data_IF_451521537376
#
_entry.id   IF_451521537376
#
_cell.length_a   1.000
_cell.length_b   1.000
_cell.length_c   1.000
_cell.angle_alpha   90.00
_cell.angle_beta   90.00
_cell.angle_gamma   90.00
#
_symmetry.space_group_name_H-M   'P 1'
#
loop_
_entity.id
_entity.type
_entity.pdbx_description
1 polymer ?
#
# COMPACT_ATOMS: atom_id res chain seq x y z
N UNK A 1 23.50 -84.64 25.19
CA UNK A 1 23.21 -82.85 25.93
C UNK A 1 22.66 -82.23 24.84
N UNK A 2 21.22 -81.94 24.88
CA UNK A 2 20.76 -81.17 23.67
C UNK A 2 20.53 -79.69 24.27
N UNK A 3 20.81 -78.82 23.23
CA UNK A 3 21.01 -77.17 23.37
C UNK A 3 19.77 -77.24 23.14
N UNK A 4 18.77 -76.65 23.75
CA UNK A 4 17.43 -75.85 23.35
C UNK A 4 18.07 -74.75 22.49
N UNK A 5 17.61 -74.14 21.37
CA UNK A 5 17.78 -72.89 21.30
C UNK A 5 16.51 -71.64 21.47
N UNK A 6 16.65 -70.74 22.29
CA UNK A 6 15.61 -69.88 22.56
C UNK A 6 15.22 -69.10 21.59
N UNK A 7 14.56 -68.84 20.93
CA UNK A 7 14.52 -67.84 19.97
C UNK A 7 13.98 -66.59 20.63
N UNK A 8 14.81 -65.25 20.45
CA UNK A 8 14.50 -63.90 21.06
C UNK A 8 13.27 -63.50 20.07
N UNK A 9 12.20 -63.19 20.18
CA UNK A 9 11.73 -62.05 19.22
C UNK A 9 11.22 -60.94 19.80
N UNK A 10 11.87 -60.03 19.29
CA UNK A 10 11.80 -58.53 19.52
C UNK A 10 10.41 -58.19 19.36
N UNK A 11 10.02 -57.58 21.14
CA UNK A 11 9.17 -56.91 20.72
C UNK A 11 8.91 -55.45 20.34
N UNK A 12 8.25 -55.58 19.03
CA UNK A 12 8.00 -54.21 18.57
C UNK A 12 7.26 -53.37 19.02
N UNK A 13 7.81 -52.23 20.05
CA UNK A 13 6.71 -51.33 20.46
C UNK A 13 6.37 -50.34 19.11
N UNK A 14 4.94 -50.95 18.83
CA UNK A 14 4.36 -50.16 17.79
C UNK A 14 4.19 -48.89 18.44
N UNK A 15 4.63 -47.66 18.03
CA UNK A 15 3.95 -46.00 18.56
C UNK A 15 3.31 -45.73 17.67
N UNK A 16 2.05 -45.10 18.52
CA UNK A 16 0.97 -44.48 17.30
C UNK A 16 1.29 -43.37 16.54
N UNK A 17 0.44 -43.88 15.36
CA UNK A 17 0.94 -43.04 14.40
C UNK A 17 1.02 -41.19 14.56
N UNK A 18 2.06 -40.34 14.52
CA UNK A 18 2.18 -39.54 14.94
C UNK A 18 1.01 -38.64 13.55
N UNK A 19 0.27 -38.33 13.39
CA UNK A 19 -0.79 -38.06 12.91
C UNK A 19 -0.19 -36.61 12.87
N UNK A 20 0.23 -35.89 11.83
CA UNK A 20 1.22 -35.04 11.79
C UNK A 20 -0.20 -34.01 11.55
N UNK A 21 -0.94 -33.15 12.48
CA UNK A 21 -1.78 -32.04 12.07
C UNK A 21 -1.25 -31.28 11.32
N UNK A 22 -1.61 -31.04 10.61
CA UNK A 22 -1.36 -30.20 9.17
C UNK A 22 -1.26 -28.83 10.27
N UNK A 23 -0.52 -27.76 10.52
CA UNK A 23 -0.71 -26.58 11.44
C UNK A 23 -1.67 -25.49 10.61
N UNK A 24 -1.65 -25.56 9.57
CA UNK A 24 -2.96 -24.95 8.73
C UNK A 24 -4.68 -24.58 9.32
N UNK A 25 -4.85 -25.63 9.94
CA UNK A 25 -5.91 -25.84 10.61
C UNK A 25 -6.52 -24.69 11.71
N UNK A 26 -5.53 -24.12 12.63
CA UNK A 26 -6.03 -23.09 13.76
C UNK A 26 -5.60 -21.99 13.23
N UNK A 27 -6.81 -21.05 13.01
CA UNK A 27 -6.60 -19.78 13.09
C UNK A 27 -5.60 -18.99 13.70
N UNK A 28 -4.74 -18.56 12.81
CA UNK A 28 -3.53 -16.72 13.93
C UNK A 28 -4.45 -16.24 14.77
N UNK A 29 -3.51 -16.12 15.49
CA UNK A 29 -4.43 -14.89 16.64
C UNK A 29 -3.71 -14.09 16.97
N UNK A 30 -3.89 -12.59 16.84
CA UNK A 30 -2.96 -11.54 16.88
C UNK A 30 -3.47 -11.18 18.39
N UNK A 31 -2.35 -10.64 18.97
CA UNK A 31 -2.88 -10.17 20.50
C UNK A 31 -3.53 -8.81 20.27
N UNK A 32 -4.03 -8.39 21.43
CA UNK A 32 -4.81 -7.13 21.29
C UNK A 32 -4.22 -6.12 21.49
N UNK A 33 -3.05 -6.25 22.56
CA UNK A 33 -1.71 -5.36 22.42
C UNK A 33 -0.80 -4.91 21.56
N UNK A 34 -0.59 -5.87 20.38
CA UNK A 34 -0.12 -6.40 19.10
C UNK A 34 0.70 -4.48 18.63
N UNK A 35 -0.59 -3.60 18.17
CA UNK A 35 -0.30 -2.12 17.76
C UNK A 35 1.16 -1.97 18.56
N UNK A 36 0.72 -1.54 20.24
CA UNK A 36 1.53 -0.95 20.96
C UNK A 36 2.94 -1.48 21.18
N UNK A 37 3.24 -2.77 21.34
CA UNK A 37 4.06 -3.77 21.31
C UNK A 37 5.24 -3.05 19.95
N UNK A 38 4.69 -3.58 18.71
CA UNK A 38 5.07 -3.23 17.40
C UNK A 38 5.57 -1.73 18.11
N UNK A 39 4.54 -0.43 17.98
CA UNK A 39 5.49 0.92 18.12
C UNK A 39 6.59 0.80 19.69
N UNK A 40 6.33 0.38 20.40
CA UNK A 40 7.42 0.08 21.65
C UNK A 40 8.59 0.16 21.23
N UNK A 41 8.23 -0.91 20.81
CA UNK A 41 10.12 -1.70 20.23
C UNK A 41 10.20 -0.96 18.70
N UNK A 42 9.80 -0.56 17.84
CA UNK A 42 9.68 0.37 16.53
C UNK A 42 10.82 1.58 17.30
N UNK A 43 10.65 2.21 17.97
CA UNK A 43 10.37 3.74 19.12
C UNK A 43 11.83 2.71 19.79
N UNK A 44 12.00 2.17 20.54
CA UNK A 44 13.26 1.92 21.13
C UNK A 44 14.54 1.28 20.11
N UNK A 45 14.02 0.83 19.11
CA UNK A 45 15.07 0.10 17.64
C UNK A 45 16.00 1.51 17.38
N UNK A 46 15.00 2.28 17.31
CA UNK A 46 15.47 4.13 16.82
C UNK A 46 16.56 4.35 17.50
N UNK A 47 16.57 4.36 19.00
CA UNK A 47 16.73 5.13 19.88
C UNK A 47 18.52 3.91 20.43
N UNK A 48 18.32 2.91 20.77
CA UNK A 48 19.09 2.15 21.13
C UNK A 48 18.92 0.39 20.47
N UNK A 49 19.36 0.13 19.43
CA UNK A 49 19.80 -0.69 18.74
C UNK A 49 20.11 -1.92 19.37
N UNK A 50 19.31 -2.69 20.03
CA UNK A 50 19.41 -4.09 20.19
C UNK A 50 19.35 -5.20 19.23
N UNK A 51 19.97 -6.50 19.18
CA UNK A 51 19.77 -7.63 18.42
C UNK A 51 18.51 -8.37 19.18
N UNK A 52 17.93 -8.35 20.50
CA UNK A 52 17.05 -8.74 21.28
C UNK A 52 15.66 -7.95 20.44
N UNK A 53 15.80 -6.88 20.49
CA UNK A 53 14.65 -5.67 20.38
C UNK A 53 14.36 -6.55 18.31
N UNK A 54 15.57 -6.34 17.95
CA UNK A 54 14.92 -6.46 16.39
C UNK A 54 14.78 -8.05 15.96
N UNK A 55 15.06 -9.04 17.09
CA UNK A 55 14.57 -10.52 16.85
C UNK A 55 12.98 -10.56 17.73
N UNK A 56 12.45 -9.57 18.43
CA UNK A 56 11.19 -9.51 18.85
C UNK A 56 10.39 -8.90 17.40
N UNK A 57 10.64 -8.20 17.08
CA UNK A 57 10.31 -7.51 15.78
C UNK A 57 9.94 -8.43 14.60
N UNK A 58 11.13 -9.06 14.66
CA UNK A 58 10.77 -10.00 13.50
C UNK A 58 9.98 -10.82 13.61
N UNK A 59 10.08 -11.20 15.29
CA UNK A 59 8.70 -12.51 15.58
C UNK A 59 7.19 -11.69 14.92
N UNK A 60 7.05 -10.58 15.94
CA UNK A 60 5.66 -9.89 15.76
C UNK A 60 5.49 -9.75 14.35
N UNK A 61 6.08 -8.99 13.00
CA UNK A 61 5.89 -8.48 11.82
C UNK A 61 5.25 -10.27 11.38
N UNK A 62 6.22 -11.04 11.56
CA UNK A 62 6.32 -12.86 11.08
C UNK A 62 4.58 -13.41 11.45
N UNK A 63 4.14 -12.80 12.97
CA UNK A 63 2.43 -12.56 13.23
C UNK A 63 1.84 -12.56 12.71
N UNK A 64 2.14 -11.08 12.45
CA UNK A 64 1.09 -10.08 11.94
C UNK A 64 0.91 -10.68 10.59
N UNK A 65 1.75 -10.82 9.38
CA UNK A 65 2.27 -10.91 8.12
C UNK A 65 1.39 -12.28 8.54
N UNK A 66 1.53 -13.56 8.93
CA UNK A 66 0.93 -14.48 8.60
C UNK A 66 -0.74 -14.51 9.12
N UNK A 67 -1.26 -13.37 10.05
CA UNK A 67 -2.52 -13.16 10.77
C UNK A 67 -3.05 -12.68 9.17
N UNK A 68 -2.71 -11.55 8.50
CA UNK A 68 -2.93 -10.79 7.89
C UNK A 68 -3.23 -11.92 6.41
N UNK A 69 -2.13 -12.70 5.84
CA UNK A 69 -2.27 -12.56 5.34
C UNK A 69 -3.62 -14.24 5.03
N UNK A 70 -3.54 -15.15 6.00
CA UNK A 70 -4.62 -16.27 6.48
C UNK A 70 -6.28 -15.68 6.35
N UNK A 71 -6.57 -14.15 6.55
CA UNK A 71 -7.79 -13.09 6.95
C UNK A 71 -8.01 -12.72 5.29
N UNK A 72 -6.75 -12.95 4.13
CA UNK A 72 -6.79 -12.56 2.73
C UNK A 72 -6.69 -10.82 2.87
N UNK A 73 -6.15 -10.35 3.46
CA UNK A 73 -6.38 -8.50 3.98
C UNK A 73 -4.74 -8.18 3.56
N UNK A 74 -5.07 -7.26 2.39
CA UNK A 74 -3.90 -6.41 1.96
C UNK A 74 -2.78 -6.03 2.77
N UNK A 75 -3.07 -5.63 3.83
CA UNK A 75 -2.22 -5.15 5.34
C UNK A 75 -1.04 -5.79 5.40
N UNK A 76 -0.99 -7.36 4.77
CA UNK A 76 0.10 -8.03 5.20
C UNK A 76 1.52 -7.92 3.79
N UNK A 77 1.25 -7.00 3.08
CA UNK A 77 2.37 -6.81 2.31
C UNK A 77 2.83 -5.31 3.01
N UNK A 78 2.46 -4.49 3.62
CA UNK A 78 2.66 -3.54 4.31
C UNK A 78 3.30 -4.10 5.61
N UNK A 79 3.53 -5.43 6.35
CA UNK A 79 4.19 -5.24 7.03
C UNK A 79 5.82 -5.98 6.67
N UNK A 80 5.48 -7.11 5.33
CA UNK A 80 6.60 -7.60 4.34
C UNK A 80 7.16 -6.56 4.52
N UNK A 81 7.24 -5.11 3.57
CA UNK A 81 7.61 -4.04 3.08
C UNK A 81 8.71 -3.99 4.41
N UNK A 82 7.45 -3.55 5.49
CA UNK A 82 8.43 -3.38 6.93
C UNK A 82 9.28 -4.19 7.43
N UNK A 83 8.69 -5.49 7.44
CA UNK A 83 10.15 -6.28 8.02
C UNK A 83 11.02 -6.40 6.97
N UNK A 84 11.33 -6.16 5.51
CA UNK A 84 12.15 -6.10 4.26
C UNK A 84 12.73 -4.96 4.27
N UNK A 85 12.29 -3.82 4.95
CA UNK A 85 13.06 -2.68 5.04
C UNK A 85 13.55 -2.18 6.29
N UNK A 86 13.40 -3.26 7.47
CA UNK A 86 14.19 -3.32 9.00
C UNK A 86 15.39 -4.01 8.81
N UNK A 87 15.34 -5.92 7.55
CA UNK A 87 16.16 -6.35 7.52
C UNK A 87 17.14 -5.51 6.48
N UNK A 88 16.82 -4.91 5.44
CA UNK A 88 18.28 -4.51 5.02
C UNK A 88 18.81 -2.90 5.49
N UNK A 89 18.81 -2.48 6.53
CA UNK A 89 19.34 -1.42 7.20
C UNK A 89 20.92 -1.85 7.39
N UNK A 90 21.57 -1.06 7.09
CA UNK A 90 22.99 -1.14 7.41
C UNK A 90 23.29 -1.16 8.99
N UNK A 91 23.14 -0.88 10.14
CA UNK A 91 22.75 -0.63 11.37
C UNK A 91 22.58 -2.02 11.95
N UNK A 92 21.29 -2.86 11.56
CA UNK A 92 20.95 -3.84 11.93
C UNK A 92 21.84 -5.23 11.28
N UNK A 93 21.98 -5.21 9.91
CA UNK A 93 23.00 -5.97 9.59
C UNK A 93 24.27 -6.02 10.53
N UNK A 94 24.85 -4.61 10.49
CA UNK A 94 26.05 -5.09 11.52
C UNK A 94 25.66 -5.36 12.59
N UNK A 95 24.95 -5.42 13.07
CA UNK A 95 23.96 -5.70 15.00
C UNK A 95 24.00 -7.23 14.99
N UNK A 96 23.07 -8.06 13.78
CA UNK A 96 22.94 -9.40 13.48
C UNK A 96 23.90 -9.88 13.40
N UNK A 97 25.20 -9.64 12.31
CA UNK A 97 26.45 -10.13 12.30
C UNK A 97 27.08 -10.53 13.35
N UNK A 98 27.17 -9.13 13.92
CA UNK A 98 27.79 -9.33 15.57
C UNK A 98 27.66 -9.86 16.51
N UNK A 99 26.21 -9.95 16.62
CA UNK A 99 25.63 -11.36 17.46
C UNK A 99 25.85 -12.39 17.18
N UNK A 100 25.79 -12.52 15.65
CA UNK A 100 26.44 -13.71 15.45
C UNK A 100 27.94 -14.29 14.91
N UNK A 101 28.19 -13.40 16.10
CA UNK A 101 29.70 -14.06 16.53
C UNK A 101 29.83 -15.44 17.54
N UNK A 102 29.80 -16.08 17.43
CA UNK A 102 29.78 -17.44 18.02
C UNK A 102 28.79 -18.09 18.84
N UNK A 103 28.33 -18.60 18.40
CA UNK A 103 27.34 -20.13 18.38
C UNK A 103 27.65 -20.85 17.37
N UNK A 104 29.28 -21.18 17.04
CA UNK A 104 29.75 -22.22 17.32
C UNK A 104 29.85 -22.93 18.64
N UNK A 105 28.30 -23.49 19.31
CA UNK A 105 27.96 -24.50 19.80
C UNK A 105 28.73 -25.52 19.50
N UNK A 106 30.54 -25.58 20.02
CA UNK A 106 30.67 -26.68 20.23
C UNK A 106 29.52 -27.48 20.98
N UNK A 107 29.02 -28.28 20.06
CA UNK A 107 29.01 -29.44 20.17
C UNK A 107 29.93 -30.73 20.39
N UNK A 108 30.50 -30.80 21.47
CA UNK A 108 31.59 -31.89 21.61
C UNK A 108 30.84 -32.83 21.11
N UNK A 109 31.06 -32.96 19.72
CA UNK A 109 31.05 -34.59 18.85
C UNK A 109 32.72 -34.09 17.98
N UNK A 110 33.23 -34.75 19.10
CA UNK A 110 34.98 -35.14 18.45
C UNK A 110 35.07 -35.47 16.74
N UNK A 111 34.91 -34.07 16.06
CA UNK A 111 35.46 -34.53 14.79
C UNK A 111 37.05 -34.53 14.75
N UNK A 112 37.25 -35.40 14.24
CA UNK A 112 38.98 -35.57 14.26
C UNK A 112 39.47 -34.14 13.48
N UNK A 113 40.60 -33.73 14.08
CA UNK A 113 41.28 -32.57 14.11
C UNK A 113 41.60 -32.91 12.50
N UNK A 114 41.29 -32.00 11.34
CA UNK A 114 41.38 -32.28 10.13
C UNK A 114 43.15 -31.91 9.80
N UNK A 115 43.87 -33.06 9.54
CA UNK A 115 45.16 -33.03 9.64
C UNK A 115 45.56 -32.31 8.32
N UNK A 116 46.74 -30.92 8.89
CA UNK A 116 46.89 -29.95 8.17
C UNK A 116 47.74 -30.30 6.92
N UNK A 117 47.62 -31.19 6.66
CA UNK A 117 48.57 -31.88 5.16
C UNK A 117 47.01 -31.21 3.78
N UNK A 118 46.10 -31.59 3.64
CA UNK A 118 45.55 -31.26 2.37
C UNK A 118 44.06 -29.92 2.71
N UNK A 119 44.60 -29.07 3.38
CA UNK A 119 44.34 -27.95 2.92
C UNK A 119 44.19 -27.18 1.82
N UNK A 120 45.83 -27.02 1.74
CA UNK A 120 46.32 -26.46 0.64
C UNK A 120 45.83 -26.87 -0.64
N UNK A 121 45.24 -27.99 -0.71
CA UNK A 121 45.05 -28.82 -2.11
C UNK A 121 43.58 -28.36 -2.41
N UNK A 122 43.02 -28.40 -1.24
CA UNK A 122 41.61 -28.11 -1.70
C UNK A 122 41.18 -26.66 -1.91
N UNK A 123 41.90 -25.43 -1.36
CA UNK A 123 42.37 -24.15 -2.01
C UNK A 123 42.64 -24.29 -2.96
N UNK A 124 43.77 -25.16 -3.76
CA UNK A 124 43.68 -25.06 -4.85
C UNK A 124 42.71 -25.85 -5.98
N UNK A 125 42.18 -26.47 -5.51
CA UNK A 125 40.67 -26.69 -6.41
C UNK A 125 39.61 -26.28 -6.53
N UNK A 126 39.49 -25.40 -5.02
CA UNK A 126 38.39 -24.43 -5.31
C UNK A 126 39.07 -23.05 -6.30
N UNK A 127 40.10 -22.99 -6.28
CA UNK A 127 41.06 -21.65 -7.11
C UNK A 127 40.50 -22.17 -8.79
N UNK A 128 40.82 -23.52 -8.91
CA UNK A 128 40.73 -24.35 -10.47
C UNK A 128 38.97 -24.25 -10.64
N UNK A 129 38.26 -24.65 -10.00
CA UNK A 129 37.05 -24.39 -9.88
C UNK A 129 36.46 -22.96 -10.14
N UNK A 130 36.94 -22.04 -9.68
CA UNK A 130 36.29 -20.64 -10.13
C UNK A 130 36.74 -20.08 -11.53
N UNK A 131 38.13 -20.39 -11.79
CA UNK A 131 39.14 -19.93 -12.83
C UNK A 131 38.24 -21.06 -14.26
N UNK A 132 37.74 -22.31 -13.82
CA UNK A 132 37.44 -23.52 -14.46
C UNK A 132 35.64 -22.26 -15.56
N UNK A 133 35.09 -21.91 -14.00
CA UNK A 133 33.72 -21.39 -14.29
C UNK A 133 34.21 -20.09 -15.01
N UNK A 134 35.22 -18.95 -14.63
CA UNK A 134 35.54 -18.20 -15.13
C UNK A 134 35.48 -18.23 -17.15
N UNK A 135 36.46 -19.19 -17.34
CA UNK A 135 36.67 -19.56 -18.48
C UNK A 135 35.44 -20.13 -19.57
N UNK A 136 34.72 -20.72 -18.70
CA UNK A 136 33.32 -21.30 -19.18
C UNK A 136 32.49 -20.10 -19.76
N UNK A 137 32.67 -18.74 -18.68
CA UNK A 137 31.33 -18.04 -18.85
C UNK A 137 32.39 -17.27 -20.06
N UNK A 138 33.70 -17.17 -20.28
CA UNK A 138 33.94 -16.33 -21.28
C UNK A 138 33.81 -16.61 -22.64
N UNK A 139 34.07 -17.78 -22.78
CA UNK A 139 33.62 -18.97 -23.95
C UNK A 139 32.31 -18.73 -23.81
N UNK A 140 31.09 -18.53 -23.34
CA UNK A 140 30.01 -18.66 -23.56
C UNK A 140 29.78 -17.30 -24.10
N UNK A 141 30.38 -15.86 -24.08
CA UNK A 141 30.00 -14.59 -24.05
C UNK A 141 30.60 -14.45 -25.74
N UNK A 142 31.79 -15.14 -25.73
CA UNK A 142 32.53 -15.31 -27.13
C UNK A 142 31.43 -15.50 -28.17
N UNK A 143 31.05 -16.44 -27.78
CA UNK A 143 29.91 -17.77 -28.78
C UNK A 143 28.60 -17.28 -28.87
N UNK A 144 28.50 -16.21 -27.69
CA UNK A 144 27.06 -15.16 -28.04
C UNK A 144 27.44 -13.91 -28.95
N UNK A 145 28.79 -13.37 -29.41
CA UNK A 145 29.63 -12.40 -29.72
C UNK A 145 29.53 -13.06 -31.37
N UNK A 146 29.93 -13.91 -31.56
CA UNK A 146 29.74 -14.86 -32.70
C UNK A 146 29.06 -15.04 -33.66
N UNK A 147 27.56 -14.88 -32.39
CA UNK A 147 26.46 -15.58 -33.34
C UNK A 147 25.67 -14.30 -33.03
N UNK A 148 25.54 -12.98 -34.04
CA UNK A 148 24.30 -12.14 -33.84
C UNK A 148 23.45 -12.04 -33.80
N UNK A 149 22.84 -12.95 -34.64
CA UNK A 149 21.36 -13.03 -34.88
C UNK A 149 20.73 -13.79 -34.09
N UNK A 150 21.39 -14.73 -33.01
CA UNK A 150 20.86 -15.63 -32.00
C UNK A 150 20.48 -14.30 -30.33
N UNK A 151 21.92 -13.68 -30.71
CA UNK A 151 21.38 -12.45 -29.81
C UNK A 151 20.28 -11.50 -29.73
N UNK A 152 19.98 -11.68 -31.39
CA UNK A 152 18.80 -10.46 -31.81
C UNK A 152 17.62 -10.81 -31.52
N UNK A 153 17.57 -12.19 -31.96
CA UNK A 153 16.26 -13.32 -31.38
C UNK A 153 15.96 -13.27 -30.05
N UNK A 154 17.18 -13.00 -29.25
CA UNK A 154 17.18 -13.15 -27.34
C UNK A 154 16.80 -11.75 -27.35
N UNK A 155 17.11 -11.00 -27.69
CA UNK A 155 16.92 -9.56 -27.84
C UNK A 155 15.53 -8.77 -27.89
N UNK A 156 15.04 -9.78 -29.11
CA UNK A 156 13.79 -9.43 -29.48
C UNK A 156 12.23 -10.24 -28.30
N UNK A 157 13.02 -11.10 -28.04
CA UNK A 157 12.12 -11.89 -27.10
C UNK A 157 12.15 -11.18 -26.09
N UNK A 158 13.72 -10.40 -25.44
CA UNK A 158 13.37 -9.80 -23.92
C UNK A 158 12.57 -8.97 -24.11
N UNK A 159 12.62 -8.02 -25.51
CA UNK A 159 11.82 -6.98 -25.35
C UNK A 159 10.25 -6.87 -25.41
N UNK A 160 10.07 -8.08 -26.06
CA UNK A 160 8.38 -8.42 -26.72
C UNK A 160 7.90 -9.17 -24.97
N UNK A 161 8.56 -10.01 -23.91
CA UNK A 161 8.45 -10.22 -22.78
C UNK A 161 8.59 -8.80 -21.41
N UNK A 162 8.97 -7.81 -21.79
CA UNK A 162 9.45 -6.46 -21.35
C UNK A 162 7.77 -5.94 -21.43
N UNK A 163 7.35 -5.49 -22.98
CA UNK A 163 6.48 -4.68 -23.28
C UNK A 163 4.65 -5.37 -23.06
N UNK A 164 4.83 -7.61 -22.82
CA UNK A 164 3.75 -7.84 -22.34
C UNK A 164 3.27 -7.11 -20.77
N UNK A 165 4.58 -7.56 -20.27
CA UNK A 165 4.78 -7.04 -18.58
C UNK A 165 4.38 -6.20 -18.01
N UNK A 166 4.56 -4.68 -19.29
CA UNK A 166 4.46 -3.23 -18.62
C UNK A 166 2.89 -3.31 -19.41
N UNK A 167 2.37 -3.89 -20.46
CA UNK A 167 0.98 -3.56 -20.74
C UNK A 167 0.25 -4.48 -19.36
N UNK A 168 0.55 -5.74 -19.15
CA UNK A 168 -0.35 -6.34 -17.92
C UNK A 168 -0.37 -5.67 -16.49
N UNK A 169 0.73 -4.59 -16.49
CA UNK A 169 1.57 -3.91 -14.90
C UNK A 169 0.27 -2.72 -15.56
N UNK A 170 0.07 -2.17 -16.43
CA UNK A 170 -0.67 -0.86 -16.68
C UNK A 170 -1.92 -1.39 -16.61
N UNK A 171 -2.59 -2.37 -17.02
CA UNK A 171 -3.93 -2.85 -16.77
C UNK A 171 -4.20 -2.97 -15.76
N UNK A 172 -3.27 -3.64 -14.95
CA UNK A 172 -3.57 -4.00 -13.29
C UNK A 172 -4.03 -2.40 -12.78
N UNK A 173 -3.38 -1.71 -13.02
CA UNK A 173 -3.01 -0.26 -12.30
C UNK A 173 -4.74 0.58 -12.73
N UNK A 174 -4.60 0.30 -13.89
CA UNK A 174 -6.44 0.64 -14.50
C UNK A 174 -7.22 0.52 -14.07
N UNK A 175 -7.36 -1.44 -13.56
CA UNK A 175 -8.24 -1.80 -12.92
C UNK A 175 -8.21 -1.40 -11.36
N UNK A 176 -7.43 -1.19 -10.56
CA UNK A 176 -7.57 -0.70 -9.47
C UNK A 176 -7.99 1.04 -9.30
N UNK A 177 -7.45 1.41 -10.00
CA UNK A 177 -7.81 3.08 -10.12
C UNK A 177 -9.16 3.16 -10.31
N UNK A 178 -9.97 2.49 -11.19
CA UNK A 178 -11.63 1.84 -11.94
C UNK A 178 -12.46 1.42 -10.33
N UNK A 179 -11.82 0.31 -9.69
CA UNK A 179 -12.45 0.03 -8.57
C UNK A 179 -12.41 0.99 -7.82
N UNK A 180 -11.77 2.08 -7.38
CA UNK A 180 -10.78 2.98 -6.22
C UNK A 180 -12.54 4.28 -6.52
N UNK A 181 -12.84 4.43 -7.43
CA UNK A 181 -13.73 5.80 -8.34
C UNK A 181 -15.32 5.18 -8.00
N UNK A 182 -15.22 3.58 -7.86
CA UNK A 182 -16.39 3.03 -7.71
C UNK A 182 -17.10 2.90 -6.71
N UNK A 183 -15.86 2.62 -6.30
CA UNK A 183 -16.13 2.61 -4.28
C UNK A 183 -16.23 4.07 -3.84
N UNK A 184 -15.23 4.88 -4.15
CA UNK A 184 -15.71 6.45 -3.79
C UNK A 184 -17.02 6.48 -4.45
N UNK A 185 -17.61 6.43 -5.40
CA UNK A 185 -18.85 6.66 -6.00
C UNK A 185 -19.96 5.97 -4.79
N UNK A 186 -19.65 4.99 -5.04
CA UNK A 186 -20.88 4.19 -3.84
C UNK A 186 -20.61 4.98 -2.48
N UNK A 187 -20.25 5.26 -1.83
CA UNK A 187 -19.90 5.94 -0.49
C UNK A 187 -20.60 7.42 -0.74
N UNK A 188 -19.92 8.23 -1.96
CA UNK A 188 -20.67 9.45 -2.13
C UNK A 188 -22.37 9.37 -2.31
N UNK A 189 -23.20 8.50 -3.19
CA UNK A 189 -24.33 7.88 -3.48
C UNK A 189 -24.75 7.19 -1.77
N UNK A 190 -24.13 6.71 -1.21
CA UNK A 190 -25.19 6.25 0.19
C UNK A 190 -24.85 7.57 1.32
N UNK A 191 -24.04 8.53 1.04
CA UNK A 191 -23.92 9.70 2.26
C UNK A 191 -25.67 10.77 1.27
N UNK A 192 -25.70 10.87 -0.21
CA UNK A 192 -26.37 11.40 -0.17
C UNK A 192 -27.91 10.91 -0.08
N UNK A 193 -28.28 9.49 -0.15
CA UNK A 193 -29.53 8.78 0.06
C UNK A 193 -29.81 9.05 1.32
N UNK A 194 -28.05 9.00 2.37
CA UNK A 194 -28.43 9.29 4.18
C UNK A 194 -29.17 10.73 4.38
N UNK A 195 -29.00 11.86 3.58
CA UNK A 195 -28.83 13.29 3.67
C UNK A 195 -30.14 13.23 3.23
N UNK A 196 -30.74 12.53 2.08
CA UNK A 196 -31.86 12.54 1.61
C UNK A 196 -33.42 12.11 2.73
N UNK A 197 -32.66 11.13 2.97
CA UNK A 197 -33.43 9.98 4.31
C UNK A 197 -33.82 11.31 5.60
N UNK A 198 -32.67 11.72 6.10
CA UNK A 198 -32.93 12.69 7.27
C UNK A 198 -34.13 14.01 6.26
N UNK A 199 -33.63 15.08 5.27
CA UNK A 199 -34.92 15.57 5.34
C UNK A 199 -36.04 15.33 5.17
N UNK A 200 -36.26 14.19 5.07
CA UNK A 200 -37.13 13.43 5.28
C UNK A 200 -38.06 13.24 6.44
N UNK A 201 -37.40 12.86 7.14
CA UNK A 201 -37.63 12.62 8.37
C UNK A 201 -37.50 13.37 9.29
N UNK A 202 -37.02 14.59 9.09
CA UNK A 202 -37.43 16.13 9.73
C UNK A 202 -38.81 16.73 9.07
N UNK A 203 -38.96 16.29 8.35
CA UNK A 203 -40.46 16.34 7.92
C UNK A 203 -41.87 15.71 8.18
N UNK A 204 -41.42 14.62 8.63
CA UNK A 204 -42.78 13.90 8.83
C UNK A 204 -42.87 14.12 10.84
N UNK A 205 -41.82 14.36 11.46
CA UNK A 205 -42.21 14.64 12.71
C UNK A 205 -42.73 15.92 13.69
N UNK A 206 -43.07 16.66 12.75
CA UNK A 206 -43.85 17.72 13.03
C UNK A 206 -46.01 17.18 12.87
N UNK A 207 -46.23 16.12 12.71
CA UNK A 207 -47.28 16.03 12.35
C UNK A 207 -47.85 14.48 13.32
N UNK A 208 -46.96 14.29 14.46
CA UNK A 208 -47.62 13.58 15.32
C UNK A 208 -47.39 13.82 16.85
N UNK A 209 -48.23 14.88 17.47
CA UNK A 209 -47.41 15.30 18.91
C UNK A 209 -48.43 14.93 19.56
N UNK A 210 -49.04 14.12 19.62
CA UNK A 210 -50.54 13.07 20.60
C UNK A 210 -50.09 12.03 21.31
N UNK A 211 -48.90 11.20 21.25
CA UNK A 211 -48.70 10.06 22.08
C UNK A 211 -47.35 10.19 22.81
N UNK A 212 -47.61 10.04 23.86
CA UNK A 212 -46.28 10.37 24.89
C UNK A 212 -46.32 8.55 25.00
N UNK A 213 -45.20 8.20 24.57
CA UNK A 213 -44.32 6.57 24.69
C UNK A 213 -43.48 6.26 24.01
N UNK A 214 -42.53 7.08 24.44
CA UNK A 214 -41.25 6.57 24.05
C UNK A 214 -39.97 6.61 24.36
N UNK A 215 -39.73 5.26 24.80
CA UNK A 215 -38.52 4.58 25.24
C UNK A 215 -37.66 4.93 24.80
N UNK A 216 -36.70 5.60 26.10
CA UNK A 216 -35.20 5.91 25.63
C UNK A 216 -33.76 5.16 25.44
N UNK A 217 -34.05 4.17 25.66
CA UNK A 217 -33.28 3.28 26.40
C UNK A 217 -32.72 2.56 24.95
N UNK A 218 -32.98 2.85 23.62
CA UNK A 218 -32.13 1.67 22.32
C UNK A 218 -31.37 3.20 22.01
N UNK A 219 -31.24 4.28 22.26
CA UNK A 219 -30.34 4.96 21.40
C UNK A 219 -28.66 5.54 22.11
N UNK A 220 -28.65 4.53 23.02
CA UNK A 220 -27.40 5.08 24.09
C UNK A 220 -26.48 4.06 24.07
N UNK A 221 -26.18 3.98 22.93
CA UNK A 221 -24.93 2.94 22.35
C UNK A 221 -24.12 3.27 20.97
N UNK A 222 -23.91 4.28 20.63
CA UNK A 222 -22.95 5.19 20.26
C UNK A 222 -22.50 6.17 21.05
N UNK A 223 -21.38 5.99 21.29
CA UNK A 223 -20.52 7.12 22.24
C UNK A 223 -19.83 7.96 21.49
N UNK A 224 -20.30 9.07 21.52
CA UNK A 224 -19.97 10.38 20.92
C UNK A 224 -20.21 11.50 22.20
N UNK A 225 -19.43 12.02 22.53
CA UNK A 225 -19.12 12.57 23.77
C UNK A 225 -19.83 14.17 23.11
N UNK A 226 -21.24 14.80 23.97
CA UNK A 226 -22.19 15.68 22.99
C UNK A 226 -22.37 16.58 24.60
N UNK A 227 -21.42 17.29 24.66
CA UNK A 227 -21.69 18.47 25.91
C UNK A 227 -22.24 19.60 25.49
N UNK A 228 -23.38 19.37 26.31
CA UNK A 228 -24.42 20.53 26.07
C UNK A 228 -25.48 20.34 24.76
N UNK A 229 -26.36 20.47 25.25
CA UNK A 229 -27.64 20.87 24.82
C UNK A 229 -28.61 21.03 25.73
N UNK A 230 -28.62 22.92 26.15
CA UNK A 230 -29.69 23.38 27.06
C UNK A 230 -30.75 23.28 26.15
N UNK A 231 -31.88 22.35 27.15
CA UNK A 231 -33.46 23.19 26.71
C UNK A 231 -33.40 24.78 26.73
N UNK A 232 -34.24 25.12 25.40
CA UNK A 232 -34.43 26.07 24.89
C UNK A 232 -36.25 26.18 24.12
N UNK A 233 -37.28 26.86 25.14
CA UNK A 233 -38.43 27.18 24.22
C UNK A 233 -39.12 27.20 23.24
N UNK A 234 -39.98 26.52 22.15
CA UNK A 234 -40.22 27.09 21.15
C UNK A 234 -40.77 28.60 20.81
N UNK A 235 -40.32 28.97 20.67
CA UNK A 235 -41.24 30.47 19.88
C UNK A 235 -41.32 30.32 18.41
N UNK A 236 -42.28 29.62 18.03
CA UNK A 236 -42.19 29.71 16.43
C UNK A 236 -41.89 31.47 16.17
N UNK A 237 -41.05 31.05 15.26
CA UNK A 237 -40.47 32.82 14.51
C UNK A 237 -40.35 32.78 13.63
N UNK A 238 -41.49 32.72 12.17
CA UNK A 238 -41.13 32.06 10.48
C UNK A 238 -40.09 33.25 10.14
N UNK A 239 -39.25 34.07 10.29
CA UNK A 239 -38.49 34.90 9.79
C UNK A 239 -37.00 33.93 10.23
N UNK A 240 -36.84 32.54 10.93
CA UNK A 240 -35.85 31.43 10.91
C UNK A 240 -35.38 31.02 9.43
N UNK A 241 -36.79 30.52 9.18
CA UNK A 241 -37.03 29.47 7.62
C UNK A 241 -36.15 30.00 6.52
N UNK A 242 -37.11 31.46 6.39
CA UNK A 242 -36.43 32.44 4.48
C UNK A 242 -34.89 31.98 4.84
N UNK A 243 -34.02 32.55 6.19
CA UNK A 243 -32.76 33.03 6.34
C UNK A 243 -32.05 31.33 5.99
N UNK A 244 -32.75 30.51 6.54
CA UNK A 244 -31.90 28.56 6.12
C UNK A 244 -31.91 28.77 4.90
N UNK A 245 -33.04 28.63 4.23
CA UNK A 245 -33.22 28.31 2.91
C UNK A 245 -32.09 29.58 2.00
N UNK A 246 -32.22 30.71 2.05
CA UNK A 246 -31.21 31.88 1.19
C UNK A 246 -29.81 31.28 1.92
N UNK A 247 -29.31 30.69 2.83
CA UNK A 247 -27.91 30.05 3.14
C UNK A 247 -27.71 28.88 2.36
N UNK A 248 -28.57 28.11 2.15
CA UNK A 248 -28.72 27.01 1.54
C UNK A 248 -28.31 27.14 -0.06
N UNK A 249 -29.01 27.85 -0.16
CA UNK A 249 -29.00 28.45 -1.24
C UNK A 249 -27.46 28.89 -2.07
N UNK A 250 -27.03 29.73 -1.27
CA UNK A 250 -25.49 30.23 -1.26
C UNK A 250 -24.98 29.07 -1.20
N UNK A 251 -24.86 28.00 -0.38
CA UNK A 251 -23.73 26.95 -0.35
C UNK A 251 -24.14 26.00 -1.69
N UNK A 252 -25.37 25.93 -2.22
CA UNK A 252 -25.47 25.14 -3.36
C UNK A 252 -24.97 25.68 -4.33
N UNK A 253 -24.82 27.19 -4.70
CA UNK A 253 -23.84 28.00 -5.66
C UNK A 253 -22.71 27.62 -5.74
N UNK A 254 -22.28 28.07 -4.42
CA UNK A 254 -20.77 27.50 -4.00
C UNK A 254 -20.26 26.50 -4.79
N UNK A 255 -20.89 25.37 -4.80
CA UNK A 255 -20.46 24.33 -4.54
C UNK A 255 -20.76 23.77 -5.88
N UNK A 256 -21.45 24.37 -7.22
CA UNK A 256 -21.40 24.14 -8.19
C UNK A 256 -20.69 25.13 -9.35
N UNK A 257 -20.25 26.42 -8.61
CA UNK A 257 -18.72 26.92 -9.02
C UNK A 257 -17.74 26.29 -8.43
N UNK A 258 -17.43 25.58 -7.58
CA UNK A 258 -16.23 24.78 -7.17
C UNK A 258 -16.03 23.56 -7.94
N UNK A 259 -17.29 22.55 -8.56
CA UNK A 259 -17.30 21.69 -9.47
C UNK A 259 -16.87 21.84 -10.15
N UNK A 260 -17.69 23.24 -11.26
CA UNK A 260 -17.26 23.48 -12.51
C UNK A 260 -16.11 24.18 -12.61
N UNK A 261 -15.20 24.57 -12.02
CA UNK A 261 -14.38 25.15 -11.33
C UNK A 261 -13.06 23.79 -11.88
N UNK A 262 -13.39 22.69 -11.24
CA UNK A 262 -12.64 21.60 -11.31
C UNK A 262 -12.60 20.91 -12.98
N UNK A 263 -13.90 20.48 -13.33
CA UNK A 263 -14.43 19.93 -14.20
C UNK A 263 -13.47 21.03 -15.51
N UNK A 264 -13.68 22.52 -15.39
CA UNK A 264 -13.27 23.50 -16.45
C UNK A 264 -11.34 22.85 -16.22
N UNK A 265 -10.67 23.14 -15.35
CA UNK A 265 -9.52 22.74 -14.78
C UNK A 265 -8.98 21.62 -15.49
N UNK A 266 -9.69 20.48 -15.13
CA UNK A 266 -9.38 18.88 -16.10
C UNK A 266 -9.87 19.04 -17.31
N UNK A 267 -10.47 19.69 -17.96
CA UNK A 267 -10.73 19.64 -19.51
C UNK A 267 -9.32 20.76 -19.97
N UNK A 268 -9.10 21.79 -19.55
CA UNK A 268 -7.96 22.49 -19.98
C UNK A 268 -6.64 22.12 -20.16
N UNK A 269 -6.14 21.30 -18.77
CA UNK A 269 -4.91 20.20 -18.79
C UNK A 269 -5.37 19.25 -19.67
N UNK A 270 -6.30 18.50 -19.90
CA UNK A 270 -6.59 17.48 -20.85
C UNK A 270 -6.37 17.81 -22.70
N UNK A 271 -6.56 19.08 -22.91
CA UNK A 271 -6.17 19.70 -24.17
C UNK A 271 -4.59 19.84 -24.01
N UNK A 272 -4.19 21.25 -23.46
CA UNK A 272 -2.70 21.21 -23.51
C UNK A 272 -1.81 19.99 -23.84
N UNK A 273 -2.62 18.43 -22.80
CA UNK A 273 -1.70 17.06 -22.99
C UNK A 273 -1.72 16.74 -24.28
N UNK A 274 -2.95 17.08 -24.81
CA UNK A 274 -3.41 16.21 -26.15
C UNK A 274 -2.51 16.98 -27.53
N UNK A 275 -2.53 18.55 -27.24
CA UNK A 275 -2.04 19.51 -28.30
C UNK A 275 -0.32 19.41 -27.71
N UNK A 276 0.09 19.01 -27.14
CA UNK A 276 1.24 18.35 -26.92
C UNK A 276 2.00 17.05 -27.85
N UNK A 277 1.25 16.07 -27.27
CA UNK A 277 1.35 14.72 -27.38
C UNK A 277 2.29 14.47 -28.62
N UNK A 278 1.26 15.06 -29.55
CA UNK A 278 1.68 14.92 -31.34
C UNK A 278 2.93 14.94 -31.26
N UNK A 279 3.76 16.60 -30.63
CA UNK A 279 4.85 17.68 -30.96
C UNK A 279 5.76 16.60 -30.30
N UNK A 280 5.34 16.25 -29.26
CA UNK A 280 6.83 15.08 -28.74
C UNK A 280 6.82 13.82 -28.53
N UNK A 281 5.72 13.31 -30.00
CA UNK A 281 5.78 11.98 -30.30
C UNK A 281 6.96 12.15 -31.53
N UNK A 282 6.65 13.36 -32.07
CA UNK A 282 7.61 13.18 -33.76
C UNK A 282 9.08 13.67 -33.10
N UNK A 283 9.30 14.14 -32.13
CA UNK A 283 10.78 14.88 -31.25
C UNK A 283 11.17 13.62 -30.86
N UNK A 284 10.90 12.37 -30.19
CA UNK A 284 11.13 10.97 -30.15
C UNK A 284 12.26 10.20 -30.96
N UNK A 285 11.20 10.65 -32.22
CA UNK A 285 12.05 9.42 -33.47
C UNK A 285 12.87 10.24 -33.94
N UNK A 286 13.60 11.89 -33.26
CA UNK A 286 14.63 12.56 -34.01
C UNK A 286 15.95 12.23 -33.56
N UNK A 287 16.31 11.31 -32.61
CA UNK A 287 17.13 10.66 -31.61
C UNK A 287 18.04 11.59 -30.81
N UNK A 288 19.13 12.19 -30.68
CA UNK A 288 20.02 12.62 -29.75
C UNK A 288 19.14 14.55 -29.69
N UNK A 289 19.35 14.90 -30.81
CA UNK A 289 19.25 16.51 -30.83
C UNK A 289 17.36 16.61 -30.83
N UNK A 290 16.48 15.52 -30.82
CA UNK A 290 15.55 15.88 -30.43
C UNK A 290 14.93 14.89 -28.95
N UNK A 291 16.14 14.49 -28.11
CA UNK A 291 15.47 14.57 -27.08
C UNK A 291 15.86 16.17 -25.90
N UNK A 292 16.50 16.88 -26.59
CA UNK A 292 16.87 18.01 -25.93
C UNK A 292 15.71 19.39 -25.94
N UNK A 293 14.80 18.90 -27.59
CA UNK A 293 13.68 19.81 -27.76
C UNK A 293 12.82 18.87 -27.13
N UNK A 294 12.51 17.84 -26.84
CA UNK A 294 11.72 17.05 -25.91
C UNK A 294 11.21 17.48 -24.40
N UNK A 295 12.76 17.66 -23.98
CA UNK A 295 12.67 18.24 -22.58
C UNK A 295 12.32 19.82 -22.74
N UNK A 296 12.82 21.04 -23.20
CA UNK A 296 12.08 22.37 -23.59
C UNK A 296 10.79 22.29 -23.70
N UNK A 297 10.31 21.07 -24.93
CA UNK A 297 9.10 21.35 -24.86
C UNK A 297 8.01 20.80 -23.54
N UNK A 298 8.32 19.44 -22.94
CA UNK A 298 7.68 19.70 -21.85
C UNK A 298 7.66 20.52 -20.42
N UNK A 299 8.91 20.99 -20.91
CA UNK A 299 9.14 22.68 -19.82
C UNK A 299 8.05 23.72 -20.52
N UNK A 300 7.84 23.93 -21.44
CA UNK A 300 6.68 24.55 -22.24
C UNK A 300 5.41 24.16 -21.95
N UNK A 301 5.43 22.89 -21.79
CA UNK A 301 3.82 22.02 -21.38
C UNK A 301 3.92 22.63 -19.96
N UNK A 302 4.23 22.25 -18.80
CA UNK A 302 4.21 22.54 -17.91
C UNK A 302 4.02 24.05 -17.28
N UNK A 303 4.79 24.55 -17.61
CA UNK A 303 4.20 26.57 -17.86
C UNK A 303 3.14 26.72 -18.17
N UNK A 304 2.73 26.19 -19.19
CA UNK A 304 1.02 26.67 -20.02
C UNK A 304 0.51 25.88 -19.53
N UNK A 305 0.39 25.06 -18.37
CA UNK A 305 -0.77 24.45 -17.73
C UNK A 305 -0.28 25.35 -16.05
N UNK A 306 0.86 25.40 -15.81
CA UNK A 306 0.62 25.74 -14.50
C UNK A 306 -0.08 27.41 -14.79
N UNK A 307 0.38 28.46 -15.88
CA UNK A 307 -0.40 29.50 -16.42
C UNK A 307 -2.04 29.49 -16.67
N UNK A 308 -2.19 28.38 -17.23
CA UNK A 308 -4.14 28.27 -17.09
C UNK A 308 -4.48 27.90 -16.24
N UNK A 309 -3.94 26.93 -15.40
CA UNK A 309 -4.49 26.89 -13.44
C UNK A 309 -4.46 28.01 -12.82
N UNK A 310 -3.56 28.93 -12.96
CA UNK A 310 -3.41 30.39 -12.77
C UNK A 310 -4.88 31.58 -12.63
N UNK A 311 -4.88 31.40 -14.43
CA UNK A 311 -5.96 32.18 -14.90
C UNK A 311 -7.38 31.60 -14.22
N UNK A 312 -7.87 29.96 -14.11
CA UNK A 312 -8.82 29.62 -13.78
C UNK A 312 -9.10 30.13 -12.57
N UNK A 313 -7.82 29.67 -11.66
CA UNK A 313 -8.04 30.37 -10.37
C UNK A 313 -8.54 31.58 -9.79
N UNK A 314 -8.01 32.67 -10.39
CA UNK A 314 -8.19 34.05 -10.38
C UNK A 314 -10.00 33.97 -11.23
N UNK A 315 -10.09 33.57 -12.25
CA UNK A 315 -11.44 33.77 -12.70
C UNK A 315 -12.86 33.11 -11.46
N UNK A 316 -12.21 31.47 -10.42
CA UNK A 316 -13.12 30.84 -9.66
C UNK A 316 -12.85 31.97 -8.50
N UNK A 317 -11.85 32.69 -8.14
CA UNK A 317 -12.29 33.35 -7.09
C UNK A 317 -12.79 35.11 -7.33
N UNK A 318 -13.11 35.56 -8.58
CA UNK A 318 -14.10 36.64 -9.33
C UNK A 318 -15.38 36.01 -9.40
N UNK A 319 -15.90 35.11 -9.88
CA UNK A 319 -17.49 34.13 -9.29
C UNK A 319 -17.82 34.07 -7.58
N UNK A 320 -17.02 33.85 -7.37
CA UNK A 320 -17.23 33.63 -5.55
C UNK A 320 -17.42 34.70 -5.16
N UNK A 321 -16.39 35.80 -5.37
CA UNK A 321 -16.52 37.44 -4.83
C UNK A 321 -18.57 38.19 -5.36
N UNK A 322 -18.27 37.66 -6.88
CA UNK A 322 -19.91 38.01 -7.27
C UNK A 322 -21.06 37.67 -6.48
N UNK A 323 -20.91 36.02 -6.35
CA UNK A 323 -21.81 35.43 -5.77
C UNK A 323 -22.51 36.50 -4.07
N UNK A 324 -20.66 36.22 -3.46
CA UNK A 324 -21.15 36.79 -1.93
C UNK A 324 -21.62 38.47 -2.31
N UNK A 325 -21.28 39.64 -2.98
CA UNK A 325 -21.98 40.32 -2.95
C UNK A 325 -22.85 40.34 -3.53
N UNK A 326 -23.60 39.49 -4.27
CA UNK A 326 -25.17 39.24 -4.98
C UNK A 326 -25.91 39.12 -3.96
N UNK A 327 -25.80 37.88 -2.77
CA UNK A 327 -26.11 37.53 -1.13
C UNK A 327 -26.00 39.07 -0.47
N UNK A 328 -25.10 39.30 -0.13
CA UNK A 328 -24.82 40.38 0.97
C UNK A 328 -26.19 41.45 0.82
N UNK A 329 -26.49 41.78 -0.51
CA UNK A 329 -27.48 42.70 -1.41
C UNK A 329 -28.93 42.35 -0.86
N UNK A 330 -29.09 41.11 -0.77
CA UNK A 330 -30.21 40.15 -0.23
C UNK A 330 -30.34 39.89 0.75
N UNK A 331 -29.39 40.44 1.92
CA UNK A 331 -29.32 40.04 3.23
C UNK A 331 -29.45 41.66 3.21
N UNK A 332 -29.50 42.78 3.21
CA UNK A 332 -29.52 44.16 3.43
C UNK A 332 -30.60 44.97 3.35
#
# INVERSE_FOLDING_TARGET
>A
MSSKKVDNHPEVSAQPPKVLLDRRTIAPILSLDFGIQVLNLESDLEKYPSAMTVHELVNLYSQAIEYYEYYKDPKHFDYENKLHTLLVRPDIISLVESDGIVRKRRMTIEFPAPSSKNYEAVKAQRKEESQAKDNALSEKLDKMIQAPEKAEKSLVRIENNRDKRDKEASSKIFSDFNSQDENLNRRLSSRKKLKENKKNLSRSRISSANSSDFDISDLISTGIDSVNSSMAIPASDNSKTERSELVSQYESLIEEILEKGCQEEALVISEIKIKYKNQLRVMEESGRIGKSVKDDMKEKVRAEVKNSIKILKEKRKEEIHQLKEKFRSQLS
#
